data_IF_434025626961
#
_entry.id   IF_434025626961
#
_cell.length_a   1.000
_cell.length_b   1.000
_cell.length_c   1.000
_cell.angle_alpha   90.00
_cell.angle_beta   90.00
_cell.angle_gamma   90.00
#
_symmetry.space_group_name_H-M   'P 1'
#
loop_
_entity.id
_entity.type
_entity.pdbx_description
1 polymer ?
#
# COMPACT_ATOMS: atom_id res chain seq x y z
N UNK A 1 10.18 -7.58 0.49
CA UNK A 1 8.77 -6.99 -0.32
C UNK A 1 8.92 -6.62 -1.79
N UNK A 2 10.65 -6.39 -1.97
CA UNK A 2 10.83 -5.89 -3.21
C UNK A 2 10.53 -6.83 -4.24
N UNK A 3 11.02 -8.15 -3.97
CA UNK A 3 10.52 -9.09 -4.79
C UNK A 3 9.20 -10.18 -5.01
N UNK A 4 8.05 -10.11 -4.50
CA UNK A 4 7.24 -9.85 -4.14
C UNK A 4 6.23 -8.99 -4.98
N UNK A 5 7.14 -7.87 -4.70
CA UNK A 5 6.19 -6.32 -5.93
C UNK A 5 6.46 -6.77 -7.29
N UNK A 6 8.02 -7.11 -7.49
CA UNK A 6 8.32 -7.14 -8.98
C UNK A 6 7.67 -8.55 -9.44
N UNK A 7 7.34 -10.13 -8.78
CA UNK A 7 6.61 -10.68 -8.86
C UNK A 7 5.40 -10.66 -9.93
N UNK A 8 4.58 -9.85 -8.36
CA UNK A 8 3.20 -9.31 -9.22
C UNK A 8 2.87 -8.56 -9.96
N UNK A 9 4.16 -7.50 -10.49
CA UNK A 9 4.31 -6.61 -11.50
C UNK A 9 4.58 -7.47 -12.92
N UNK A 10 5.00 -8.80 -12.55
CA UNK A 10 5.49 -9.24 -13.94
C UNK A 10 4.27 -10.13 -14.23
N UNK A 11 3.61 -10.75 -13.38
CA UNK A 11 2.00 -11.23 -13.30
C UNK A 11 1.03 -10.53 -14.43
N UNK A 12 0.93 -9.39 -13.89
CA UNK A 12 0.13 -8.41 -14.05
C UNK A 12 0.39 -8.09 -15.55
N UNK A 13 1.41 -7.60 -15.45
CA UNK A 13 1.90 -6.97 -17.21
C UNK A 13 2.25 -8.38 -18.10
N UNK A 14 2.17 -10.17 -17.90
CA UNK A 14 1.77 -10.45 -18.81
C UNK A 14 -0.03 -10.99 -19.13
N UNK A 15 -0.35 -10.60 -18.34
CA UNK A 15 -2.11 -10.70 -18.14
C UNK A 15 -2.15 -9.48 -18.69
N UNK A 16 -2.34 -7.99 -18.65
CA UNK A 16 -2.54 -7.38 -19.45
C UNK A 16 -2.03 -7.63 -20.82
N UNK A 17 -0.49 -8.18 -21.02
CA UNK A 17 0.20 -8.23 -22.49
C UNK A 17 -1.41 -9.09 -23.04
N UNK A 18 -1.68 -10.17 -22.63
CA UNK A 18 -1.93 -11.55 -23.08
C UNK A 18 -3.94 -10.61 -23.56
N UNK A 19 -4.37 -10.10 -22.85
CA UNK A 19 -5.71 -9.00 -22.70
C UNK A 19 -5.74 -8.55 -24.42
N UNK A 20 -4.71 -8.10 -24.49
CA UNK A 20 -4.29 -7.07 -25.39
C UNK A 20 -4.18 -7.28 -26.61
N UNK A 21 -3.58 -8.66 -26.76
CA UNK A 21 -3.69 -9.53 -28.20
C UNK A 21 -4.68 -9.25 -29.28
N UNK A 22 -5.02 -9.14 -30.21
CA UNK A 22 -6.00 -9.27 -30.91
C UNK A 22 -6.43 -10.76 -31.03
N UNK A 23 -7.64 -10.59 -30.79
CA UNK A 23 -8.36 -11.39 -30.44
C UNK A 23 -9.02 -11.74 -31.83
N UNK A 24 -9.00 -12.88 -32.27
CA UNK A 24 -9.07 -13.16 -33.72
C UNK A 24 -11.10 -13.15 -34.69
N UNK A 25 -11.66 -13.12 -33.40
CA UNK A 25 -13.41 -12.22 -33.54
C UNK A 25 -13.66 -10.73 -33.44
N UNK A 26 -12.83 -9.94 -33.10
CA UNK A 26 -13.11 -8.61 -32.22
C UNK A 26 -13.08 -7.75 -32.74
N UNK A 27 -14.18 -6.89 -33.67
CA UNK A 27 -13.97 -5.77 -34.77
C UNK A 27 -14.30 -4.81 -33.53
N UNK A 28 -13.79 -4.44 -32.61
CA UNK A 28 -13.68 -3.33 -31.69
C UNK A 28 -13.38 -2.21 -32.16
N UNK A 29 -13.49 -1.72 -32.69
CA UNK A 29 -12.60 -0.41 -33.52
C UNK A 29 -12.12 0.29 -32.08
N UNK A 30 -11.05 0.24 -32.09
CA UNK A 30 -10.58 0.98 -30.90
C UNK A 30 -10.23 2.68 -31.13
N UNK A 31 -11.03 3.42 -29.97
CA UNK A 31 -11.17 5.01 -30.56
C UNK A 31 -9.22 5.25 -30.92
N UNK A 32 -8.43 4.80 -30.07
CA UNK A 32 -7.19 5.29 -30.52
C UNK A 32 -6.01 5.12 -31.23
N UNK A 33 -6.85 3.85 -32.70
CA UNK A 33 -6.53 4.20 -33.56
C UNK A 33 -6.27 5.37 -34.46
N UNK A 34 -7.20 6.39 -33.91
CA UNK A 34 -7.10 7.75 -34.86
C UNK A 34 -6.27 8.97 -33.51
N UNK A 35 -5.42 9.52 -34.55
CA UNK A 35 -4.69 10.77 -34.16
C UNK A 35 -5.71 11.82 -33.86
N UNK A 36 -5.34 12.44 -32.24
CA UNK A 36 -6.24 13.09 -31.85
C UNK A 36 -6.82 14.48 -32.38
N UNK A 37 -5.98 15.51 -33.36
CA UNK A 37 -6.03 15.96 -33.89
C UNK A 37 -6.67 15.72 -35.40
N UNK A 38 -5.54 15.08 -36.19
CA UNK A 38 -6.00 14.65 -37.41
C UNK A 38 -7.21 13.73 -37.81
N UNK A 39 -7.34 12.88 -36.71
CA UNK A 39 -8.82 12.02 -36.78
C UNK A 39 -8.07 10.51 -37.75
N UNK A 40 -6.65 10.71 -38.24
CA UNK A 40 -6.13 10.02 -39.11
C UNK A 40 -6.12 8.55 -38.55
N UNK A 41 -6.71 7.39 -39.26
CA UNK A 41 -6.09 6.18 -38.67
C UNK A 41 -4.99 5.36 -39.04
N UNK A 42 -4.45 4.89 -38.29
CA UNK A 42 -3.29 4.36 -38.22
C UNK A 42 -3.22 3.06 -39.32
N UNK A 43 -4.46 2.85 -39.48
CA UNK A 43 -4.50 1.61 -40.28
C UNK A 43 -4.49 1.80 -41.99
N UNK A 44 -4.67 2.78 -42.45
CA UNK A 44 -5.08 2.92 -43.91
C UNK A 44 -4.37 3.47 -45.05
N UNK A 45 -2.86 2.93 -44.60
CA UNK A 45 -1.35 3.24 -45.30
C UNK A 45 -1.61 1.68 -45.80
N UNK A 46 -1.88 1.16 -47.01
CA UNK A 46 -1.26 0.06 -48.26
C UNK A 46 0.15 0.62 -48.61
N UNK A 47 0.53 0.33 -47.56
CA UNK A 47 2.35 0.95 -47.86
C UNK A 47 3.02 -0.17 -49.10
N UNK A 48 3.66 0.41 -50.19
CA UNK A 48 4.17 -0.77 -50.65
C UNK A 48 5.17 -0.29 -50.07
N UNK A 49 6.09 -2.04 -49.59
CA UNK A 49 7.16 -2.56 -48.93
C UNK A 49 8.04 -2.14 -49.92
N UNK A 50 9.10 -0.71 -49.57
CA UNK A 50 10.32 -0.30 -49.52
C UNK A 50 11.49 -0.98 -48.85
N UNK A 51 12.62 -1.04 -49.32
CA UNK A 51 13.41 -1.94 -48.61
C UNK A 51 13.94 -0.79 -47.47
N UNK A 52 13.63 0.45 -47.25
CA UNK A 52 13.48 1.34 -46.14
C UNK A 52 12.57 1.02 -45.10
N UNK A 53 11.39 1.09 -45.62
CA UNK A 53 10.01 0.62 -44.54
C UNK A 53 10.65 -1.00 -43.87
N UNK A 54 10.95 -1.99 -44.47
CA UNK A 54 11.31 -3.05 -43.77
C UNK A 54 12.38 -2.92 -42.60
N UNK A 55 13.01 -2.05 -42.78
CA UNK A 55 14.30 -1.54 -41.86
C UNK A 55 13.60 -0.80 -40.79
N UNK A 56 12.37 0.00 -40.64
CA UNK A 56 12.09 0.55 -39.96
C UNK A 56 10.90 -0.25 -39.28
N UNK A 57 10.38 -1.16 -39.72
CA UNK A 57 9.54 -2.10 -39.35
C UNK A 57 10.38 -3.19 -38.53
N UNK A 58 11.18 -3.40 -38.59
CA UNK A 58 12.01 -4.51 -37.88
C UNK A 58 13.16 -3.71 -36.82
N UNK A 59 13.27 -2.12 -36.92
CA UNK A 59 13.39 -1.09 -36.02
C UNK A 59 12.38 -0.62 -34.92
N UNK A 60 11.25 -1.32 -34.86
CA UNK A 60 9.98 -1.36 -33.99
C UNK A 60 10.10 -1.42 -32.89
N UNK A 61 10.18 -0.83 -31.68
CA UNK A 61 9.65 -1.77 -30.32
C UNK A 61 8.14 -2.43 -30.12
N UNK A 62 8.62 -3.37 -29.91
CA UNK A 62 7.19 -4.32 -29.48
C UNK A 62 6.44 -4.14 -28.19
N UNK A 63 5.10 -3.71 -28.72
CA UNK A 63 4.57 -3.20 -27.55
C UNK A 63 3.14 -3.37 -27.84
N UNK A 64 2.47 -4.05 -26.80
CA UNK A 64 1.25 -4.58 -27.29
C UNK A 64 0.35 -3.98 -25.96
N UNK A 65 0.71 -3.87 -24.93
CA UNK A 65 -0.18 -3.19 -23.90
C UNK A 65 -0.25 -1.46 -23.92
N UNK A 66 1.69 -1.18 -23.96
CA UNK A 66 1.42 -0.08 -23.74
C UNK A 66 0.45 0.91 -25.10
N UNK A 67 0.06 2.47 -24.61
CA UNK A 67 -0.90 2.97 -25.77
C UNK A 67 0.73 3.29 -26.71
N UNK A 68 0.24 3.58 -28.10
CA UNK A 68 0.93 4.04 -29.18
C UNK A 68 1.76 4.88 -28.70
N UNK A 69 1.65 6.41 -28.27
CA UNK A 69 1.97 7.66 -27.86
C UNK A 69 3.01 6.93 -26.97
N UNK A 70 3.11 6.47 -26.29
CA UNK A 70 3.96 6.11 -25.31
C UNK A 70 5.34 5.13 -26.35
N UNK A 71 4.59 4.02 -26.74
CA UNK A 71 5.76 3.72 -27.67
C UNK A 71 6.47 4.69 -28.39
N UNK A 72 5.90 5.34 -29.15
CA UNK A 72 6.83 6.24 -29.87
C UNK A 72 7.75 6.68 -29.44
N UNK A 73 8.01 7.49 -27.56
CA UNK A 73 9.08 8.05 -26.69
C UNK A 73 9.78 6.57 -26.84
N UNK A 74 9.84 5.63 -27.12
CA UNK A 74 11.19 4.57 -26.87
C UNK A 74 10.68 3.54 -25.85
N UNK A 75 9.65 3.23 -25.00
CA UNK A 75 9.24 2.17 -24.04
C UNK A 75 8.55 1.45 -24.91
N UNK A 76 9.34 0.10 -23.96
CA UNK A 76 8.52 -1.31 -24.14
C UNK A 76 7.16 -1.16 -23.64
N UNK A 77 6.64 -2.16 -23.40
CA UNK A 77 5.63 -3.04 -22.40
C UNK A 77 6.61 -3.59 -20.70
N UNK A 78 7.70 -3.33 -20.44
CA UNK A 78 8.66 -3.48 -19.73
C UNK A 78 8.20 -2.03 -18.48
N UNK A 79 7.04 -2.58 -17.40
CA UNK A 79 6.91 -1.74 -17.03
C UNK A 79 7.59 -1.59 -15.19
N UNK A 80 8.24 -0.08 -14.62
CA UNK A 80 8.64 -0.46 -13.78
C UNK A 80 7.85 -0.24 -12.46
N UNK A 81 6.55 0.14 -12.18
CA UNK A 81 5.51 0.33 -11.45
C UNK A 81 4.47 -0.15 -11.60
N UNK A 82 3.28 0.05 -11.06
CA UNK A 82 2.27 -0.54 -10.97
C UNK A 82 1.64 0.92 -11.40
N UNK A 83 1.89 2.30 -11.11
CA UNK A 83 1.61 3.46 -11.43
C UNK A 83 2.05 3.98 -12.23
N UNK A 84 2.81 3.26 -13.37
CA UNK A 84 3.31 3.55 -14.88
C UNK A 84 2.41 3.15 -15.24
N UNK A 85 2.16 1.80 -14.89
CA UNK A 85 1.21 0.72 -15.58
C UNK A 85 -0.16 0.87 -15.81
N UNK A 86 -1.20 1.71 -14.93
CA UNK A 86 -2.03 2.31 -14.93
C UNK A 86 -2.20 3.44 -15.90
N UNK A 87 -0.94 4.07 -15.95
CA UNK A 87 -0.60 5.95 -16.54
C UNK A 87 -0.84 5.37 -18.21
N UNK A 88 0.21 4.60 -18.78
CA UNK A 88 1.00 4.21 -19.89
C UNK A 88 0.40 3.43 -20.43
N UNK A 89 -0.48 2.34 -20.25
CA UNK A 89 -1.33 1.11 -20.99
C UNK A 89 -2.36 1.96 -22.12
N UNK A 90 -2.91 1.46 -22.74
CA UNK A 90 -4.11 1.69 -23.50
C UNK A 90 -5.28 2.37 -22.65
N UNK A 91 -5.98 3.14 -23.15
CA UNK A 91 -6.91 3.86 -22.84
C UNK A 91 -8.25 2.84 -22.44
N UNK A 92 -8.00 2.17 -23.98
CA UNK A 92 -9.48 0.79 -23.34
C UNK A 92 -9.28 -0.22 -22.20
N UNK A 93 -8.07 -0.03 -21.41
CA UNK A 93 -7.71 -0.88 -20.47
C UNK A 93 -8.23 0.11 -19.27
N UNK A 94 -9.02 -0.33 -19.02
CA UNK A 94 -9.59 0.68 -17.33
C UNK A 94 -8.67 0.04 -16.33
N UNK A 95 -7.80 0.25 -16.30
CA UNK A 95 -7.05 -0.32 -14.86
C UNK A 95 -7.17 1.10 -13.58
N UNK A 96 -7.27 0.43 -12.63
CA UNK A 96 -7.36 0.84 -11.19
C UNK A 96 -6.23 1.08 -10.36
N UNK A 97 -5.77 1.78 -10.10
CA UNK A 97 -4.53 1.66 -8.82
C UNK A 97 -4.89 0.59 -7.28
N UNK A 98 -6.13 1.29 -7.13
CA UNK A 98 -6.87 0.93 -6.18
C UNK A 98 -7.07 -0.44 -6.18
N UNK A 99 -7.38 -1.22 -7.42
CA UNK A 99 -7.41 -2.32 -7.95
C UNK A 99 -6.14 -3.04 -7.68
N UNK A 100 -5.09 -2.76 -7.20
CA UNK A 100 -3.96 -3.46 -7.99
C UNK A 100 -3.58 -4.08 -6.44
N UNK A 101 -3.30 -5.05 -6.64
CA UNK A 101 -2.60 -5.76 -5.16
C UNK A 101 -1.18 -5.40 -4.41
N UNK A 102 -0.91 -4.71 -5.09
CA UNK A 102 0.47 -3.43 -4.46
C UNK A 102 -0.51 -1.77 -4.01
N UNK A 103 0.33 -1.86 -3.09
CA UNK A 103 -0.06 -0.33 -2.91
C UNK A 103 1.00 0.50 -2.70
N UNK A 104 1.61 1.25 -3.98
CA UNK A 104 3.02 2.12 -3.74
C UNK A 104 2.15 3.21 -3.41
N UNK A 105 2.47 3.29 -2.07
CA UNK A 105 2.22 4.93 -1.11
C UNK A 105 3.52 5.82 -1.62
N UNK A 106 3.12 7.15 -1.89
CA UNK A 106 4.09 7.71 -2.26
C UNK A 106 3.90 9.08 -0.69
N UNK A 107 5.24 9.52 -0.23
CA UNK A 107 4.85 11.08 0.46
C UNK A 107 4.61 11.64 -0.70
N UNK A 108 4.51 13.15 -0.12
CA UNK A 108 4.21 14.53 -0.81
C UNK A 108 5.48 15.21 -1.34
N UNK A 109 6.62 14.24 -1.07
CA UNK A 109 7.89 14.48 -1.99
C UNK A 109 8.24 13.35 -2.45
N UNK A 110 7.46 12.25 -3.40
CA UNK A 110 7.57 11.16 -3.63
C UNK A 110 8.46 10.01 -3.62
N UNK A 111 8.55 10.26 -1.90
CA UNK A 111 9.29 8.72 -1.23
C UNK A 111 8.54 7.84 -1.26
N UNK A 112 9.21 6.64 -1.80
CA UNK A 112 8.38 5.50 -0.72
C UNK A 112 7.87 5.32 0.31
N UNK A 113 6.74 5.51 0.89
CA UNK A 113 6.08 5.30 2.33
C UNK A 113 5.88 3.94 2.50
N UNK A 114 6.68 3.11 3.37
CA UNK A 114 6.76 1.92 3.69
C UNK A 114 5.38 1.94 4.72
N UNK A 115 4.98 0.97 4.07
CA UNK A 115 3.30 0.59 4.78
C UNK A 115 3.15 0.18 6.23
N UNK A 116 2.30 0.82 7.35
CA UNK A 116 2.59 0.28 8.26
C UNK A 116 2.14 -0.72 8.69
N UNK A 117 1.89 -1.91 7.71
CA UNK A 117 1.29 -3.11 7.32
C UNK A 117 1.26 -3.43 9.31
N UNK A 118 2.92 -3.92 9.81
CA UNK A 118 3.15 -4.35 11.00
C UNK A 118 1.91 -4.18 11.98
N UNK A 119 1.14 -2.82 12.36
CA UNK A 119 0.70 -1.90 12.78
C UNK A 119 -0.46 -2.78 12.53
N UNK A 120 -0.77 -2.55 11.38
CA UNK A 120 -2.51 -2.97 11.01
C UNK A 120 -2.88 -4.75 11.67
N UNK A 121 -1.50 -5.80 11.52
CA UNK A 121 -1.53 -6.98 11.64
C UNK A 121 -1.58 -7.40 13.24
N UNK A 122 -0.56 -6.45 13.51
CA UNK A 122 -0.78 -6.69 15.23
C UNK A 122 -2.01 -6.23 15.45
N UNK A 123 -3.05 -4.99 15.07
CA UNK A 123 -4.35 -4.86 15.25
C UNK A 123 -5.22 -5.40 15.47
N UNK A 124 -4.97 -6.39 14.45
CA UNK A 124 -6.37 -7.62 13.65
C UNK A 124 -6.11 -9.15 14.38
N UNK A 125 -4.66 -9.44 14.44
CA UNK A 125 -4.44 -10.78 15.09
C UNK A 125 -3.64 -10.59 16.54
N UNK A 126 -3.20 -9.51 17.12
CA UNK A 126 -2.80 -9.60 18.38
C UNK A 126 -1.65 -10.70 18.24
N UNK A 127 -0.99 -11.32 17.35
CA UNK A 127 -0.70 -12.42 17.83
C UNK A 127 0.98 -12.07 17.02
N UNK A 128 2.27 -12.47 17.66
CA UNK A 128 3.60 -11.60 17.58
C UNK A 128 4.08 -12.63 16.72
N UNK A 129 3.82 -13.67 17.31
CA UNK A 129 4.41 -15.18 16.09
C UNK A 129 4.30 -15.07 14.92
N UNK A 130 3.08 -14.61 14.54
CA UNK A 130 2.49 -13.95 12.88
C UNK A 130 2.81 -12.63 12.29
N UNK A 131 3.31 -11.88 13.83
CA UNK A 131 4.02 -11.12 13.26
C UNK A 131 4.85 -11.02 12.12
N UNK A 132 6.02 -11.99 13.06
CA UNK A 132 7.05 -12.23 13.00
C UNK A 132 7.52 -12.83 11.39
N UNK A 133 6.35 -14.07 11.07
CA UNK A 133 6.33 -14.74 10.81
C UNK A 133 5.81 -14.45 8.95
N UNK A 134 5.28 -13.34 9.34
CA UNK A 134 4.27 -12.82 7.97
C UNK A 134 4.67 -11.79 7.27
N UNK A 135 5.24 -10.52 8.32
CA UNK A 135 6.33 -9.56 7.95
C UNK A 135 7.84 -10.26 7.92
N UNK A 136 7.95 -10.64 8.00
CA UNK A 136 9.73 -10.99 7.64
C UNK A 136 10.27 -10.49 8.82
N UNK A 137 9.50 -9.92 10.23
CA UNK A 137 10.96 -9.24 11.13
C UNK A 137 11.38 -9.78 12.39
N UNK A 138 12.57 -9.23 12.16
CA UNK A 138 13.39 -10.03 13.96
C UNK A 138 12.34 -9.81 14.90
N UNK A 139 12.04 -10.22 15.93
CA UNK A 139 11.97 -10.47 16.94
C UNK A 139 11.70 -8.96 17.30
N UNK A 140 13.42 -8.66 17.67
CA UNK A 140 13.87 -7.53 18.35
C UNK A 140 13.12 -6.05 17.14
N UNK A 141 13.45 -6.36 16.62
CA UNK A 141 13.07 -4.80 15.42
C UNK A 141 11.25 -4.72 15.69
N UNK A 142 10.48 -6.06 15.23
CA UNK A 142 9.30 -6.34 16.10
C UNK A 142 8.75 -5.44 17.12
N UNK A 143 9.66 -5.65 18.17
CA UNK A 143 9.18 -4.79 19.93
C UNK A 143 8.89 -3.45 19.28
N UNK A 144 10.60 -3.00 18.75
CA UNK A 144 10.99 -1.61 18.97
C UNK A 144 10.38 -0.61 17.52
N UNK A 145 9.60 -1.83 16.53
CA UNK A 145 8.44 -0.68 15.85
C UNK A 145 7.37 -0.87 16.21
N UNK A 146 6.57 -1.68 17.30
CA UNK A 146 5.59 -1.82 18.05
C UNK A 146 5.60 -0.63 18.96
N UNK A 147 6.72 -0.71 19.32
CA UNK A 147 7.12 0.17 21.03
C UNK A 147 6.72 1.62 20.61
N UNK A 148 7.52 1.99 19.24
CA UNK A 148 7.07 3.47 18.45
C UNK A 148 6.01 3.62 18.19
N UNK A 149 5.08 2.74 17.20
CA UNK A 149 4.09 2.78 17.05
C UNK A 149 2.52 2.99 18.20
N UNK A 150 3.34 2.83 19.89
CA UNK A 150 2.97 2.72 20.81
C UNK A 150 2.51 3.80 21.85
N UNK A 151 3.73 4.76 20.88
CA UNK A 151 4.35 6.16 21.44
C UNK A 151 3.14 7.52 20.30
N UNK A 152 3.20 7.33 18.98
CA UNK A 152 2.92 7.64 18.28
C UNK A 152 1.72 7.31 18.97
N UNK A 153 0.78 6.47 19.07
CA UNK A 153 -0.77 6.67 19.17
C UNK A 153 -1.06 7.63 20.41
N UNK A 154 0.21 7.48 21.35
CA UNK A 154 -0.22 8.40 22.55
C UNK A 154 -0.34 10.07 22.51
N UNK A 155 0.96 10.15 21.88
CA UNK A 155 1.30 11.28 21.04
C UNK A 155 -0.52 11.80 20.35
N UNK A 156 -0.83 11.14 19.17
CA UNK A 156 -2.01 11.52 18.53
C UNK A 156 -3.21 11.32 19.45
N UNK A 157 -3.30 10.69 20.58
CA UNK A 157 -4.50 11.03 21.53
C UNK A 157 -4.38 12.04 22.35
N UNK A 158 -3.37 12.52 22.50
CA UNK A 158 -2.96 13.86 23.60
C UNK A 158 -3.61 15.00 22.71
N UNK A 159 -2.92 14.93 21.25
CA UNK A 159 -3.14 15.73 20.36
C UNK A 159 -5.11 15.94 19.99
N UNK A 160 -5.26 14.86 20.20
CA UNK A 160 -6.49 14.87 19.58
C UNK A 160 -7.82 15.19 20.89
N UNK A 161 -6.90 15.02 22.21
CA UNK A 161 -7.73 15.49 23.27
C UNK A 161 -7.41 17.19 23.88
N UNK A 162 -6.07 17.55 23.21
CA UNK A 162 -5.68 19.14 23.03
C UNK A 162 -6.85 19.71 22.62
N UNK A 163 -6.75 19.53 20.98
CA UNK A 163 -7.95 20.29 20.43
C UNK A 163 -9.41 20.05 20.33
N UNK A 164 -10.12 19.61 21.72
CA UNK A 164 -11.25 19.20 21.79
C UNK A 164 -11.58 19.95 23.02
N UNK A 165 -10.66 20.73 23.75
CA UNK A 165 -10.37 21.51 24.88
C UNK A 165 -11.30 22.77 24.29
N UNK A 166 -13.01 23.00 24.52
CA UNK A 166 -13.78 23.56 23.75
C UNK A 166 -13.03 24.78 24.01
N UNK A 167 -13.21 25.79 22.69
CA UNK A 167 -12.63 26.82 22.62
C UNK A 167 -13.74 27.97 23.23
N UNK A 168 -12.99 28.85 24.00
CA UNK A 168 -13.80 30.42 24.61
C UNK A 168 -15.04 30.44 24.09
N UNK A 169 -14.94 30.54 22.54
CA UNK A 169 -16.03 30.60 21.53
C UNK A 169 -17.28 29.49 21.36
N UNK A 170 -16.93 28.13 22.06
CA UNK A 170 -17.89 26.87 21.84
C UNK A 170 -18.56 27.56 23.09
N UNK A 171 -17.82 27.32 24.05
CA UNK A 171 -18.51 27.69 25.97
C UNK A 171 -19.71 28.93 25.65
N UNK A 172 -19.55 29.92 25.24
CA UNK A 172 -20.22 30.51 24.76
C UNK A 172 -21.60 30.43 23.96
N UNK A 173 -21.35 29.64 22.96
CA UNK A 173 -22.55 29.44 22.31
C UNK A 173 -23.58 27.98 22.96
N UNK A 174 -22.68 26.92 23.54
CA UNK A 174 -23.61 26.34 24.69
C UNK A 174 -23.93 27.20 25.79
N UNK A 175 -23.89 27.85 26.25
CA UNK A 175 -24.18 28.85 27.16
C UNK A 175 -25.55 29.84 26.75
N UNK A 176 -25.95 30.04 25.35
CA UNK A 176 -27.07 31.03 25.20
C UNK A 176 -28.06 29.98 24.20
N UNK A 177 -27.57 28.61 23.97
CA UNK A 177 -28.47 27.96 23.19
C UNK A 177 -29.08 27.11 23.95
N UNK A 178 -28.55 26.25 25.08
CA UNK A 178 -28.71 24.96 26.32
C UNK A 178 -28.57 24.05 25.26
N UNK A 179 -28.14 23.43 24.06
CA UNK A 179 -27.72 22.50 23.23
C UNK A 179 -26.59 22.13 22.40
N UNK A 180 -25.79 20.94 22.67
CA UNK A 180 -24.92 20.96 21.71
C UNK A 180 -25.17 21.06 20.31
N UNK A 181 -24.48 21.48 19.24
CA UNK A 181 -24.39 21.24 18.12
C UNK A 181 -24.55 20.16 17.45
N UNK A 182 -25.52 19.46 16.42
CA UNK A 182 -25.91 18.25 16.08
C UNK A 182 -23.92 17.81 14.93
N UNK A 183 -23.28 18.78 14.56
CA UNK A 183 -21.87 18.28 14.23
C UNK A 183 -20.66 17.97 15.51
N UNK A 184 -21.09 18.62 16.58
CA UNK A 184 -20.19 18.22 17.54
C UNK A 184 -20.80 16.54 18.20
N UNK A 185 -21.95 16.44 18.29
CA UNK A 185 -22.15 14.82 18.47
C UNK A 185 -21.02 13.86 17.98
N UNK A 186 -21.66 13.92 16.24
CA UNK A 186 -20.60 12.90 15.52
C UNK A 186 -19.06 13.23 16.32
N UNK A 187 -18.65 13.98 15.80
CA UNK A 187 -17.24 14.75 16.08
C UNK A 187 -16.83 14.07 18.12
N UNK A 188 -17.44 13.73 18.88
CA UNK A 188 -17.27 13.30 20.36
C UNK A 188 -17.63 12.07 20.07
N UNK A 189 -17.76 11.17 19.10
CA UNK A 189 -18.21 9.94 19.09
C UNK A 189 -16.88 9.00 18.28
N UNK A 190 -16.63 9.85 17.40
CA UNK A 190 -15.63 9.48 16.78
C UNK A 190 -13.80 9.50 17.48
N UNK A 191 -13.74 10.74 17.93
CA UNK A 191 -12.84 10.84 19.39
C UNK A 191 -13.05 9.62 20.73
N UNK A 192 -14.03 9.45 21.09
CA UNK A 192 -14.43 8.65 21.97
C UNK A 192 -13.87 6.57 21.43
N UNK A 193 -14.01 6.99 20.26
CA UNK A 193 -13.72 5.31 19.46
C UNK A 193 -12.19 5.41 19.24
N UNK A 194 -11.43 6.54 19.06
CA UNK A 194 -10.45 6.48 18.81
C UNK A 194 -9.55 5.75 19.96
N UNK A 195 -10.06 6.76 21.35
CA UNK A 195 -9.59 6.95 22.62
C UNK A 195 -9.68 4.98 23.19
N UNK A 196 -10.87 4.83 22.73
CA UNK A 196 -11.20 3.33 22.98
C UNK A 196 -9.89 2.33 22.42
N UNK A 197 -9.92 2.24 21.06
CA UNK A 197 -9.21 1.52 19.94
C UNK A 197 -7.81 2.20 20.39
N UNK A 198 -7.61 3.32 21.06
CA UNK A 198 -5.76 2.83 21.48
C UNK A 198 -5.62 2.05 22.90
N UNK A 199 -7.13 1.99 23.91
CA UNK A 199 -6.68 1.91 25.16
C UNK A 199 -6.74 0.23 24.48
N UNK A 200 -7.10 -0.65 23.50
CA UNK A 200 -6.97 -1.89 23.64
C UNK A 200 -5.85 -2.03 22.79
N UNK A 201 -5.22 -1.11 21.89
CA UNK A 201 -3.77 -1.36 21.47
C UNK A 201 -3.15 -1.47 22.55
N UNK A 202 -2.83 -0.73 23.92
CA UNK A 202 -2.37 -0.11 24.65
C UNK A 202 -2.29 -1.30 25.46
N UNK A 203 -3.34 -2.51 25.81
CA UNK A 203 -3.66 -3.35 26.86
C UNK A 203 -3.12 -4.77 25.97
N UNK A 204 -2.89 -4.51 24.56
CA UNK A 204 -2.03 -5.51 23.81
C UNK A 204 -0.92 -5.45 24.23
N UNK A 205 -0.23 -4.90 24.04
CA UNK A 205 0.88 -4.26 24.00
C UNK A 205 1.82 -4.41 25.29
N UNK A 206 0.89 -4.20 26.29
CA UNK A 206 1.40 -4.55 27.91
C UNK A 206 1.63 -5.97 27.94
N UNK A 207 0.28 -6.78 27.87
CA UNK A 207 0.23 -8.09 28.02
C UNK A 207 1.04 -8.96 26.63
N UNK A 208 2.06 -8.43 26.07
CA UNK A 208 2.61 -8.71 25.56
C UNK A 208 4.29 -8.80 26.41
N UNK A 209 4.52 -7.40 26.64
CA UNK A 209 5.79 -7.38 27.51
C UNK A 209 5.54 -8.17 28.63
N UNK A 210 4.63 -8.22 29.65
CA UNK A 210 4.61 -9.57 30.28
C UNK A 210 4.97 -10.43 30.21
N UNK A 211 4.04 -11.20 28.35
CA UNK A 211 4.91 -12.37 28.51
C UNK A 211 5.93 -12.73 27.94
N UNK A 212 6.48 -11.93 27.49
CA UNK A 212 8.30 -11.59 26.66
C UNK A 212 9.17 -11.96 28.38
N UNK A 213 8.04 -10.83 29.30
CA UNK A 213 9.31 -10.78 30.38
C UNK A 213 9.35 -12.11 31.09
N UNK A 214 8.17 -12.96 31.09
CA UNK A 214 8.14 -14.17 31.91
C UNK A 214 8.58 -15.68 31.49
N UNK A 215 8.43 -15.38 30.09
CA UNK A 215 9.91 -16.23 29.09
C UNK A 215 10.87 -16.13 29.84
N UNK A 216 11.44 -15.10 29.44
CA UNK A 216 13.11 -14.67 29.68
C UNK A 216 13.06 -15.29 30.91
N UNK A 217 12.68 -15.25 32.10
CA UNK A 217 12.52 -15.69 33.91
C UNK A 217 12.60 -17.24 33.68
N UNK A 218 11.51 -17.59 33.09
CA UNK A 218 11.77 -18.93 32.76
C UNK A 218 12.99 -19.80 32.05
N UNK A 219 13.28 -18.91 31.18
CA UNK A 219 14.46 -19.39 30.35
C UNK A 219 15.87 -19.63 31.23
N UNK A 220 15.88 -17.92 32.38
CA UNK A 220 17.04 -17.82 33.00
C UNK A 220 17.09 -18.92 34.05
N UNK A 221 15.90 -19.60 34.55
CA UNK A 221 15.77 -20.17 35.81
C UNK A 221 15.83 -21.69 35.36
N UNK A 222 15.68 -22.10 33.35
CA UNK A 222 15.91 -23.38 33.07
C UNK A 222 17.61 -23.34 32.92
N UNK A 223 18.06 -22.29 32.65
CA UNK A 223 19.58 -22.36 32.42
C UNK A 223 20.37 -22.29 33.98
N UNK A 224 19.61 -21.78 35.10
CA UNK A 224 20.62 -22.08 36.08
C UNK A 224 20.49 -23.59 37.03
N UNK A 225 19.43 -24.01 36.83
CA UNK A 225 18.90 -25.79 37.07
C UNK A 225 20.45 -26.34 36.01
N UNK A 226 20.29 -26.47 35.58
CA UNK A 226 21.05 -27.32 34.06
C UNK A 226 22.66 -26.78 34.64
N UNK A 227 22.67 -25.30 35.26
CA UNK A 227 24.24 -24.92 35.75
C UNK A 227 24.48 -26.28 36.78
N UNK A 228 23.21 -26.05 38.18
CA UNK A 228 23.50 -26.86 39.60
C UNK A 228 23.54 -27.84 38.87
N UNK A 229 22.71 -28.59 38.13
CA UNK A 229 23.09 -30.51 37.81
C UNK A 229 24.74 -30.51 37.16
N UNK A 230 25.39 -29.97 36.53
CA UNK A 230 26.62 -29.75 36.26
C UNK A 230 27.49 -29.54 37.11
N UNK A 231 27.62 -28.97 38.27
CA UNK A 231 28.53 -28.85 39.26
C UNK A 231 27.85 -29.88 40.99
N UNK A 232 26.79 -30.91 40.31
CA UNK A 232 26.59 -31.84 41.16
C UNK A 232 26.81 -33.30 41.11
N UNK A 233 27.73 -32.82 39.34
CA UNK A 233 27.93 -34.81 38.71
C UNK A 233 29.50 -34.32 38.51
#
# INVERSE_FOLDING_TARGET
MDDQRSSALRLYSSYIKHSCLPKQEAQEQDETESLPISLLKLNNIEAVPTTFLGRLAAARIPAIARSEYYRMSGHSDDFASFSEMCDTVKPNLNMDLDAMPACEMKDHQLRDMPLNAYASDFFRHGSLTRLIKENGLTSAKAWYLLKQWSYLLKDIAKGVKELRKPTDKEVEYEHYYGEAAPDNMEKNETVKAFVQLNSQFQELFRNWNRTQTNERKKMEEIKKQEIQKFEED
#
